data_IF_051777255348
#
_entry.id   IF_051777255348
#
_cell.length_a   1.000
_cell.length_b   1.000
_cell.length_c   1.000
_cell.angle_alpha   90.00
_cell.angle_beta   90.00
_cell.angle_gamma   90.00
#
_symmetry.space_group_name_H-M   'P 1'
#
loop_
_entity.id
_entity.type
_entity.pdbx_description
1 polymer ?
#
# COMPACT_ATOMS: atom_id res chain seq x y z
N UNK A 1 23.33 0.22 1.98
CA UNK A 1 22.93 0.76 0.20
C UNK A 1 21.77 1.33 0.22
N UNK A 2 21.12 2.13 -0.39
CA UNK A 2 19.81 2.66 -0.24
C UNK A 2 19.09 2.15 -1.37
N UNK A 3 17.67 2.80 -1.75
CA UNK A 3 17.19 2.03 -2.96
C UNK A 3 17.12 2.21 -4.06
N UNK A 4 17.78 1.03 -4.93
CA UNK A 4 18.22 1.20 -6.24
C UNK A 4 17.29 1.99 -7.02
N UNK A 5 17.75 2.77 -7.82
CA UNK A 5 16.72 3.08 -9.54
C UNK A 5 15.69 1.98 -9.73
N UNK A 6 14.79 2.49 -10.12
CA UNK A 6 13.39 1.21 -10.80
C UNK A 6 13.62 1.38 -12.13
N UNK A 7 13.42 0.79 -13.25
CA UNK A 7 13.61 0.74 -14.52
C UNK A 7 11.91 1.19 -14.83
N UNK A 8 11.28 1.73 -16.01
CA UNK A 8 10.40 1.45 -16.16
C UNK A 8 9.73 0.30 -16.89
N UNK A 9 8.45 0.01 -16.24
CA UNK A 9 7.78 -1.31 -16.67
C UNK A 9 6.13 -1.27 -16.89
N UNK A 10 5.48 -2.25 -17.66
CA UNK A 10 4.02 -1.25 -17.71
C UNK A 10 3.37 -1.67 -16.63
N UNK A 11 2.07 -1.27 -16.28
CA UNK A 11 1.48 -1.37 -15.17
C UNK A 11 0.77 -2.89 -15.50
N UNK A 12 0.32 -3.59 -14.25
CA UNK A 12 -0.33 -4.74 -14.67
C UNK A 12 -2.00 -4.53 -14.90
N UNK A 13 -2.22 -5.14 -15.87
CA UNK A 13 -3.93 -4.94 -16.49
C UNK A 13 -4.90 -6.19 -15.71
N UNK A 14 -5.75 -5.47 -15.96
CA UNK A 14 -7.02 -7.16 -15.85
C UNK A 14 -6.70 -8.26 -15.87
N UNK A 15 -5.82 -8.48 -17.90
CA UNK A 15 -5.41 -9.51 -17.94
C UNK A 15 -4.31 -10.20 -17.34
N UNK A 16 -3.80 -9.25 -16.38
CA UNK A 16 -2.45 -10.08 -15.76
C UNK A 16 -2.33 -10.25 -14.69
N UNK A 17 -3.79 -10.14 -13.94
CA UNK A 17 -4.02 -10.37 -12.64
C UNK A 17 -4.21 -12.07 -12.36
N UNK A 18 -3.15 -13.08 -11.39
CA UNK A 18 -4.01 -14.31 -10.78
C UNK A 18 -4.95 -14.71 -10.76
N UNK A 19 -5.74 -15.71 -11.15
CA UNK A 19 -6.89 -16.12 -10.41
C UNK A 19 -7.19 -16.50 -8.87
N UNK A 20 -7.94 -15.67 -8.62
CA UNK A 20 -8.09 -15.36 -7.00
C UNK A 20 -8.40 -17.15 -6.71
N UNK A 21 -8.53 -17.52 -5.52
CA UNK A 21 -8.64 -18.48 -4.61
C UNK A 21 -10.16 -18.31 -3.39
N UNK A 22 -9.90 -16.47 -3.28
CA UNK A 22 -11.20 -16.32 -2.63
C UNK A 22 -12.32 -15.65 -3.58
N UNK A 23 -13.44 -15.31 -2.66
CA UNK A 23 -14.19 -14.88 -3.72
C UNK A 23 -15.06 -13.72 -3.24
N UNK A 24 -14.39 -13.07 -2.39
CA UNK A 24 -14.91 -11.88 -1.58
C UNK A 24 -15.06 -10.43 -2.55
N UNK A 25 -15.65 -9.64 -2.37
CA UNK A 25 -16.57 -8.58 -2.91
C UNK A 25 -16.22 -7.41 -1.76
N UNK A 26 -15.77 -6.75 -2.38
CA UNK A 26 -15.85 -5.26 -1.47
C UNK A 26 -16.90 -4.65 -1.30
N UNK A 27 -17.25 -4.03 0.40
CA UNK A 27 -18.13 -3.44 0.78
C UNK A 27 -17.88 -1.65 1.83
N UNK A 28 -18.02 -1.01 1.09
CA UNK A 28 -17.61 0.41 1.33
C UNK A 28 -18.13 0.63 2.93
N UNK A 29 -18.59 -0.04 3.99
CA UNK A 29 -19.08 -0.27 4.89
C UNK A 29 -18.53 -0.94 6.04
N UNK A 30 -17.36 -1.81 4.89
CA UNK A 30 -16.81 -2.90 5.67
C UNK A 30 -15.52 -2.70 5.62
N UNK A 31 -15.19 -1.80 4.88
CA UNK A 31 -13.32 -1.71 3.78
C UNK A 31 -12.76 -0.33 4.71
N UNK A 32 -11.90 -0.46 4.97
CA UNK A 32 -10.64 0.39 5.33
C UNK A 32 -9.91 0.83 3.63
N UNK A 33 -9.46 1.99 3.18
CA UNK A 33 -8.15 2.05 2.55
C UNK A 33 -7.03 1.91 3.17
N UNK A 34 -5.81 1.36 3.16
CA UNK A 34 -4.70 1.53 3.08
C UNK A 34 -3.69 2.16 2.00
N UNK A 35 -3.22 3.48 2.14
CA UNK A 35 -1.68 3.80 0.99
C UNK A 35 -0.73 3.48 1.96
N UNK A 36 0.05 2.33 1.54
CA UNK A 36 1.35 2.44 2.17
C UNK A 36 2.54 2.83 1.62
N UNK A 37 2.99 3.66 1.99
CA UNK A 37 4.26 4.18 2.17
C UNK A 37 4.40 5.46 0.45
N UNK A 38 3.45 5.68 0.47
CA UNK A 38 3.51 6.80 -0.67
C UNK A 38 4.13 8.11 -0.43
N UNK A 39 5.20 8.29 0.52
CA UNK A 39 6.08 8.91 0.30
C UNK A 39 7.47 9.70 -0.72
N UNK A 40 7.57 11.12 -0.85
CA UNK A 40 8.54 11.39 -1.93
C UNK A 40 10.25 10.27 -1.56
N UNK A 41 10.62 10.05 -0.73
CA UNK A 41 11.61 9.03 -0.79
C UNK A 41 11.40 7.68 -1.11
N UNK A 42 10.32 7.09 -1.37
CA UNK A 42 10.23 5.78 -1.65
C UNK A 42 9.52 6.32 -3.23
N UNK A 43 9.17 6.74 -3.94
CA UNK A 43 8.86 7.17 -4.96
C UNK A 43 10.08 7.58 -5.95
N UNK A 44 10.91 8.81 -5.76
CA UNK A 44 11.35 9.20 -5.84
C UNK A 44 12.80 7.86 -6.96
N UNK A 45 12.81 6.99 -6.33
CA UNK A 45 13.55 6.05 -7.25
C UNK A 45 13.28 5.43 -8.44
N UNK A 46 11.58 5.85 -8.88
CA UNK A 46 10.88 5.15 -10.54
C UNK A 46 11.68 6.32 -11.11
N UNK A 47 11.39 5.81 -12.56
CA UNK A 47 10.80 6.90 -13.66
C UNK A 47 10.24 7.95 -13.52
N UNK A 48 10.73 8.98 -13.60
CA UNK A 48 9.20 10.20 -13.35
C UNK A 48 9.18 10.16 -14.73
N UNK A 49 7.51 10.75 -14.69
CA UNK A 49 6.57 10.32 -15.65
C UNK A 49 6.53 9.29 -16.50
N UNK A 50 6.92 8.08 -15.92
CA UNK A 50 6.93 6.59 -16.77
C UNK A 50 5.76 5.52 -15.85
N UNK A 51 5.47 4.65 -16.54
CA UNK A 51 4.99 3.13 -15.98
C UNK A 51 5.88 2.63 -14.82
N UNK A 52 5.54 2.32 -13.72
CA UNK A 52 4.03 1.82 -13.16
C UNK A 52 3.85 3.49 -12.51
N UNK A 53 4.47 4.11 -12.13
CA UNK A 53 4.89 5.33 -11.00
C UNK A 53 3.62 6.42 -11.45
N UNK A 54 3.18 6.80 -12.46
CA UNK A 54 2.45 7.63 -13.18
C UNK A 54 1.12 7.34 -13.03
N UNK A 55 0.74 5.92 -13.09
CA UNK A 55 -0.23 4.72 -13.39
C UNK A 55 -0.49 4.38 -11.86
N UNK A 56 0.33 4.02 -11.04
CA UNK A 56 0.27 3.72 -9.61
C UNK A 56 -1.24 5.55 -9.12
N UNK A 57 0.18 6.13 -9.19
CA UNK A 57 -0.53 7.61 -8.69
C UNK A 57 -1.82 8.23 -9.13
N UNK A 58 -1.88 7.57 -10.44
CA UNK A 58 -3.47 8.26 -11.04
C UNK A 58 -4.29 7.14 -10.30
N UNK A 59 -4.21 5.71 -10.50
CA UNK A 59 -5.36 4.87 -9.77
C UNK A 59 -5.46 5.01 -8.13
N UNK A 60 -4.44 5.08 -7.09
CA UNK A 60 -4.78 5.38 -5.98
C UNK A 60 -5.11 6.54 -6.02
N UNK A 61 -5.17 7.66 -6.56
CA UNK A 61 -5.96 8.61 -6.32
C UNK A 61 -7.58 8.45 -6.62
N UNK A 62 -7.67 7.84 -7.46
CA UNK A 62 -9.22 7.42 -8.18
C UNK A 62 -9.73 6.64 -6.70
N UNK A 63 -9.33 6.08 -6.67
CA UNK A 63 -9.82 4.89 -5.02
C UNK A 63 -9.95 5.93 -4.08
N UNK A 64 -8.76 6.81 -3.83
CA UNK A 64 -8.97 7.91 -2.46
C UNK A 64 -10.64 8.41 -2.90
N UNK A 65 -10.26 9.40 -3.77
CA UNK A 65 -11.14 10.41 -4.05
C UNK A 65 -12.63 9.15 -3.82
N UNK A 66 -12.92 8.32 -4.45
CA UNK A 66 -13.89 7.39 -4.17
C UNK A 66 -14.60 7.29 -2.64
N UNK A 67 -13.37 6.82 -1.95
CA UNK A 67 -13.18 6.27 -0.68
C UNK A 67 -14.13 7.77 0.33
N UNK A 68 -13.17 8.83 -0.21
CA UNK A 68 -13.35 10.08 0.72
C UNK A 68 -15.09 10.57 0.31
N UNK A 69 -15.73 10.27 -0.92
CA UNK A 69 -17.36 10.35 -1.19
C UNK A 69 -17.95 9.03 -0.44
N UNK A 70 -17.37 8.48 -0.49
CA UNK A 70 -18.33 7.13 0.16
C UNK A 70 -18.03 7.16 1.72
N UNK A 71 -17.61 7.89 2.64
CA UNK A 71 -17.17 7.77 4.07
C UNK A 71 -16.25 6.70 4.29
N UNK A 72 -15.47 6.31 3.19
CA UNK A 72 -14.51 4.76 3.76
C UNK A 72 -13.62 5.49 4.63
N UNK A 73 -13.12 5.04 5.50
CA UNK A 73 -11.94 5.75 6.00
C UNK A 73 -10.12 5.34 5.63
N UNK A 74 -9.93 6.05 5.44
CA UNK A 74 -8.31 6.41 5.14
C UNK A 74 -7.32 6.29 5.75
N UNK A 75 -6.36 5.12 5.62
CA UNK A 75 -5.32 4.76 6.50
C UNK A 75 -4.22 5.13 5.51
N UNK A 76 -3.04 6.14 6.13
CA UNK A 76 -1.64 5.85 5.35
C UNK A 76 -0.70 5.23 6.41
N UNK A 77 0.65 4.66 5.88
CA UNK A 77 1.89 4.53 6.52
C UNK A 77 2.90 5.24 6.10
N UNK A 78 3.49 5.81 7.29
CA UNK A 78 4.54 6.85 6.59
C UNK A 78 5.45 6.58 7.82
N UNK A 79 7.34 6.57 6.82
CA UNK A 79 8.24 6.40 8.01
C UNK A 79 8.32 7.61 8.45
N UNK A 80 8.80 8.04 10.00
CA UNK A 80 9.33 9.18 10.32
C UNK A 80 10.47 9.60 9.76
N UNK A 81 11.37 9.34 8.97
CA UNK A 81 12.92 9.40 8.64
C UNK A 81 13.61 9.64 10.13
N UNK A 82 15.14 9.81 9.71
CA UNK A 82 16.06 10.40 10.67
C UNK A 82 15.92 9.04 12.11
N UNK A 83 15.76 7.70 11.79
CA UNK A 83 15.27 6.56 12.66
C UNK A 83 16.88 6.69 13.32
N UNK A 84 16.52 6.38 14.49
CA UNK A 84 18.10 5.64 15.71
C UNK A 84 18.22 4.65 15.42
N UNK A 85 19.05 4.29 15.21
CA UNK A 85 19.91 2.10 15.16
C UNK A 85 18.49 1.63 15.80
N UNK A 86 18.51 2.24 17.15
CA UNK A 86 17.38 1.00 17.86
C UNK A 86 15.95 0.91 17.30
N UNK A 87 15.79 2.11 16.72
CA UNK A 87 14.89 2.23 16.01
C UNK A 87 14.44 1.78 14.63
N UNK A 88 15.72 1.83 14.06
CA UNK A 88 15.62 1.18 12.18
C UNK A 88 15.79 -0.63 12.63
N UNK A 89 16.44 -1.13 13.92
CA UNK A 89 16.99 -2.65 14.04
C UNK A 89 17.29 -2.97 12.73
N UNK A 90 16.90 -4.12 12.62
CA UNK A 90 17.16 -5.13 11.59
C UNK A 90 16.80 -4.35 9.72
N UNK A 91 16.13 -3.78 9.81
CA UNK A 91 15.89 -3.03 8.63
C UNK A 91 17.46 -2.01 8.24
N UNK A 92 18.22 -2.11 8.92
CA UNK A 92 19.67 -1.11 8.49
C UNK A 92 20.27 -2.73 8.26
N UNK A 93 20.24 -3.40 8.14
CA UNK A 93 21.41 -4.41 7.45
C UNK A 93 20.45 -4.84 6.05
N UNK A 94 19.70 -4.68 5.64
CA UNK A 94 18.90 -4.34 4.54
C UNK A 94 19.03 -3.45 3.45
N UNK A 95 18.31 -1.99 4.51
CA UNK A 95 17.76 -0.97 4.17
C UNK A 95 19.01 0.32 4.12
N UNK A 96 20.03 0.10 5.24
CA UNK A 96 20.41 0.94 5.78
C UNK A 96 19.68 2.05 6.36
N UNK A 97 20.54 3.07 6.88
CA UNK A 97 20.30 4.02 7.96
C UNK A 97 18.89 4.37 7.24
N UNK A 98 18.39 4.56 6.25
CA UNK A 98 16.87 4.42 5.38
C UNK A 98 16.62 6.22 5.19
N UNK A 99 15.37 6.65 5.43
CA UNK A 99 14.97 8.20 4.90
C UNK A 99 15.36 9.06 6.14
N UNK A 100 16.45 10.00 5.51
CA UNK A 100 16.99 11.38 6.19
C UNK A 100 15.27 12.03 6.68
N UNK A 101 15.69 12.95 7.69
CA UNK A 101 14.21 13.77 8.43
C UNK A 101 14.34 15.00 8.11
N UNK A 102 14.73 15.01 6.40
CA UNK A 102 14.08 16.03 5.82
C UNK A 102 12.30 16.15 5.21
N UNK A 103 12.20 17.41 5.57
CA UNK A 103 10.46 17.13 5.32
C UNK A 103 9.79 16.67 3.91
N UNK A 104 10.58 17.18 3.08
CA UNK A 104 11.12 16.83 1.52
C UNK A 104 10.79 14.89 1.39
N UNK A 105 11.64 14.19 1.87
CA UNK A 105 11.90 12.88 2.02
C UNK A 105 10.47 12.20 2.36
N UNK A 106 9.65 13.03 3.76
CA UNK A 106 8.72 12.30 4.73
C UNK A 106 7.44 12.47 3.81
N UNK A 107 6.83 13.50 3.15
CA UNK A 107 5.95 14.25 2.45
C UNK A 107 5.75 12.70 1.40
N UNK A 108 4.06 12.76 1.64
CA UNK A 108 3.18 11.95 0.27
C UNK A 108 3.31 12.66 -0.62
N UNK A 109 3.04 12.01 -1.48
CA UNK A 109 3.11 12.44 -2.82
C UNK A 109 2.40 13.22 -3.30
N UNK A 110 2.21 14.39 -4.12
CA UNK A 110 0.32 14.93 -4.32
C UNK A 110 0.21 14.41 -5.24
N UNK A 111 -1.11 14.13 -5.55
CA UNK A 111 -1.83 14.49 -5.08
C UNK A 111 -3.04 13.59 -3.89
N UNK A 112 -1.92 12.64 -3.28
CA UNK A 112 -2.34 11.95 -1.81
C UNK A 112 -2.14 12.42 -0.84
N UNK A 113 -1.33 13.71 -0.67
CA UNK A 113 -1.50 13.81 0.82
C UNK A 113 -2.77 13.86 1.62
N UNK A 114 -2.42 13.36 2.96
CA UNK A 114 -3.55 12.76 4.26
C UNK A 114 -4.03 14.04 4.45
N UNK A 115 -5.55 14.22 4.27
CA UNK A 115 -7.09 15.22 4.90
C UNK A 115 -7.01 14.94 6.06
N UNK A 116 -7.60 16.05 6.21
CA UNK A 116 -8.56 16.08 7.72
C UNK A 116 -8.93 15.17 8.30
N UNK A 117 -8.69 14.16 9.42
CA UNK A 117 -9.57 13.09 9.55
C UNK A 117 -9.02 11.69 9.19
N UNK A 118 -8.26 11.46 8.01
CA UNK A 118 -7.14 10.69 7.45
C UNK A 118 -6.09 9.58 8.77
N UNK A 119 -6.22 8.61 8.88
CA UNK A 119 -5.25 7.92 10.10
C UNK A 119 -3.53 8.02 9.79
N UNK A 120 -2.43 8.21 10.21
CA UNK A 120 -1.63 8.86 10.05
C UNK A 120 -0.45 7.88 10.70
N UNK A 121 -0.53 6.66 10.13
CA UNK A 121 0.46 5.58 10.86
C UNK A 121 1.99 5.66 10.82
N UNK A 122 2.64 5.67 11.45
CA UNK A 122 3.96 5.42 11.50
C UNK A 122 4.88 4.33 11.61
N UNK A 123 5.33 4.38 10.45
CA UNK A 123 5.41 2.82 10.28
C UNK A 123 6.95 2.46 10.65
N UNK A 124 7.57 1.35 11.73
CA UNK A 124 8.73 0.55 12.22
C UNK A 124 8.96 -0.30 11.12
N UNK A 125 8.22 -0.85 10.58
CA UNK A 125 8.48 -2.17 9.88
C UNK A 125 7.71 -2.52 8.68
N UNK A 126 7.87 -3.49 7.85
CA UNK A 126 7.28 -3.91 6.52
C UNK A 126 5.90 -4.47 7.09
N UNK A 127 4.98 -4.71 7.76
CA UNK A 127 4.01 -4.09 8.04
C UNK A 127 3.33 -3.19 8.59
N UNK A 128 2.17 -3.11 8.24
CA UNK A 128 1.45 -1.35 8.82
C UNK A 128 0.69 -1.74 9.98
N UNK A 129 0.82 -3.13 10.61
CA UNK A 129 0.46 -3.74 11.90
C UNK A 129 1.33 -3.38 12.88
N UNK A 130 2.50 -3.29 12.66
CA UNK A 130 3.28 -3.49 13.34
C UNK A 130 3.91 -2.35 13.84
N UNK A 131 2.87 -2.21 15.63
CA UNK A 131 3.48 -1.18 16.66
C UNK A 131 2.74 -0.11 15.69
N UNK A 132 1.17 -0.24 15.46
CA UNK A 132 0.74 0.91 14.99
C UNK A 132 -0.82 0.54 15.90
N UNK A 133 -1.56 1.69 15.64
CA UNK A 133 -2.97 1.59 16.10
C UNK A 133 -4.26 0.85 14.98
N UNK A 134 -3.62 0.43 13.48
CA UNK A 134 -4.27 0.15 12.90
C UNK A 134 -5.85 -0.89 13.10
N UNK A 135 -4.89 -2.06 13.96
CA UNK A 135 -6.21 -3.55 14.23
C UNK A 135 -6.94 -2.81 14.85
N UNK A 136 -6.20 -2.22 15.69
CA UNK A 136 -7.29 -1.63 17.06
C UNK A 136 -8.14 -0.76 16.71
N UNK A 137 -8.09 0.40 15.16
CA UNK A 137 -8.98 1.41 14.49
C UNK A 137 -10.04 0.43 13.61
N UNK A 138 -9.32 -0.70 13.26
CA UNK A 138 -10.33 -1.52 12.30
C UNK A 138 -11.28 -2.09 12.90
N UNK A 139 -10.78 -2.74 14.48
CA UNK A 139 -11.80 -3.28 15.29
C UNK A 139 -12.77 -2.39 16.19
N UNK A 140 -12.25 -1.64 16.54
CA UNK A 140 -13.35 -0.57 17.10
C UNK A 140 -14.11 -0.18 16.27
N UNK A 141 -14.09 0.64 14.70
CA UNK A 141 -15.03 1.06 13.85
C UNK A 141 -15.85 -0.68 13.48
N UNK A 142 -15.75 -1.33 13.58
CA UNK A 142 -16.10 -2.87 13.12
C UNK A 142 -16.09 -2.98 11.41
N UNK A 143 -14.58 -2.69 11.14
CA UNK A 143 -14.66 -2.55 9.86
C UNK A 143 -13.11 -3.89 10.21
N UNK A 144 -13.74 -5.15 9.03
CA UNK A 144 -13.02 -6.34 8.73
C UNK A 144 -12.69 -6.22 6.94
N UNK A 145 -12.58 -5.39 5.91
CA UNK A 145 -11.64 -5.40 4.73
C UNK A 145 -10.71 -3.90 4.67
N UNK A 146 -9.93 -4.77 3.93
CA UNK A 146 -8.86 -3.68 3.71
C UNK A 146 -8.25 -4.02 2.62
N UNK A 147 -8.43 -2.67 1.62
CA UNK A 147 -7.92 -2.32 0.49
C UNK A 147 -6.91 -1.51 0.73
N UNK A 148 -5.64 -2.80 -0.51
CA UNK A 148 -4.12 -1.95 0.04
C UNK A 148 -3.41 -1.84 -1.35
N UNK A 149 -3.12 -0.39 -1.23
CA UNK A 149 -2.57 0.70 -2.47
C UNK A 149 -1.01 0.66 -1.80
N UNK A 150 -0.08 1.16 -3.28
CA UNK A 150 1.01 2.03 -2.88
C UNK A 150 2.19 0.83 -2.66
N UNK A 151 3.22 1.43 -2.18
CA UNK A 151 4.74 0.66 -2.70
C UNK A 151 5.23 -0.01 -0.99
N UNK A 152 6.27 -1.07 -1.59
CA UNK A 152 6.70 -2.04 -2.70
C UNK A 152 5.91 -3.39 -2.13
N UNK A 153 5.40 -3.58 -3.41
CA UNK A 153 4.03 -4.63 -3.42
C UNK A 153 5.30 -6.21 -2.84
N UNK A 154 5.96 -6.43 -3.26
CA UNK A 154 6.74 -7.56 -2.55
C UNK A 154 6.94 -7.84 -0.91
N UNK A 155 7.11 -6.07 -0.36
CA UNK A 155 7.56 -5.69 0.71
C UNK A 155 6.82 -5.58 1.54
N UNK A 156 6.68 -4.34 1.97
CA UNK A 156 5.55 -3.56 2.95
C UNK A 156 4.22 -4.16 2.74
N UNK A 157 3.95 -4.07 1.18
CA UNK A 157 2.41 -4.00 0.90
C UNK A 157 1.91 -5.42 1.23
N UNK A 158 2.45 -6.96 0.84
CA UNK A 158 2.62 -8.15 0.83
C UNK A 158 2.09 -8.33 2.48
N UNK A 159 3.70 -7.88 3.29
CA UNK A 159 3.66 -8.26 4.96
C UNK A 159 2.01 -8.00 5.00
N UNK A 160 1.99 -6.14 5.18
CA UNK A 160 0.51 -6.01 5.62
C UNK A 160 -0.91 -6.49 5.23
N UNK A 161 -0.63 -7.05 3.86
CA UNK A 161 -1.59 -7.93 3.24
C UNK A 161 -1.64 -8.96 3.99
N UNK A 162 -0.55 -9.96 3.97
CA UNK A 162 -0.72 -10.90 5.16
C UNK A 162 -0.87 -10.92 6.68
N UNK A 163 -0.34 -10.27 6.88
CA UNK A 163 -1.31 -9.80 8.61
C UNK A 163 -2.50 -9.64 8.29
N UNK A 164 -2.96 -8.62 7.27
CA UNK A 164 -4.11 -8.57 7.69
C UNK A 164 -5.26 -9.90 7.87
N UNK A 165 -4.90 -10.67 6.41
CA UNK A 165 -5.27 -12.05 6.66
C UNK A 165 -5.15 -13.13 8.27
N UNK A 166 -4.12 -12.78 8.85
CA UNK A 166 -4.07 -13.47 9.75
C UNK A 166 -4.85 -12.86 11.21
N UNK A 167 -5.08 -11.56 10.91
CA UNK A 167 -6.17 -11.28 11.92
C UNK A 167 -7.51 -11.35 11.69
N UNK A 168 -8.15 -12.03 10.21
CA UNK A 168 -9.28 -12.39 9.72
C UNK A 168 -9.95 -11.23 9.51
N UNK A 169 -8.96 -10.37 8.63
CA UNK A 169 -9.20 -9.06 7.92
C UNK A 169 -9.08 -9.33 6.59
N UNK A 170 -10.16 -9.45 5.85
CA UNK A 170 -10.38 -9.60 4.41
C UNK A 170 -9.65 -8.54 3.44
N UNK A 171 -8.61 -8.87 2.70
CA UNK A 171 -7.45 -8.12 2.21
C UNK A 171 -8.29 -7.83 0.71
N UNK A 172 -7.81 -7.14 0.34
CA UNK A 172 -8.16 -6.80 -1.12
C UNK A 172 -6.65 -5.83 -1.90
N UNK A 173 -6.02 -6.68 -2.41
CA UNK A 173 -4.28 -6.11 -3.13
C UNK A 173 -4.98 -5.15 -4.34
N UNK A 174 -4.86 -4.09 -4.83
CA UNK A 174 -5.12 -3.06 -5.86
C UNK A 174 -3.64 -3.29 -6.61
N UNK A 175 -4.14 -4.51 -7.66
CA UNK A 175 -2.81 -4.82 -8.54
C UNK A 175 -2.26 -3.59 -9.53
N UNK A 176 -2.94 -2.82 -10.11
CA UNK A 176 -2.99 -1.36 -11.04
C UNK A 176 -2.70 -0.74 -9.47
N UNK A 177 -2.86 -0.63 -8.10
CA UNK A 177 -2.92 0.33 -7.51
C UNK A 177 -1.37 0.25 -6.51
N UNK A 178 -0.98 -0.43 -7.07
CA UNK A 178 0.62 -1.19 -6.48
C UNK A 178 1.75 -1.32 -7.39
N UNK A 179 3.26 -1.08 -6.81
CA UNK A 179 4.23 -0.94 -7.65
C UNK A 179 5.30 -1.27 -6.84
N UNK A 180 6.50 -2.39 -7.49
CA UNK A 180 7.43 -2.81 -7.13
C UNK A 180 8.64 -2.19 -7.72
N UNK A 181 10.16 -2.76 -7.44
CA UNK A 181 11.61 -2.86 -8.01
C UNK A 181 11.59 -3.12 -9.63
N UNK A 182 10.58 -4.40 -9.51
CA UNK A 182 10.53 -5.38 -11.43
C UNK A 182 9.06 -5.18 -11.41
N UNK A 183 8.36 -5.84 -12.60
CA UNK A 183 7.24 -6.49 -13.30
C UNK A 183 7.49 -7.26 -12.29
N UNK A 184 8.41 -8.44 -12.46
CA UNK A 184 8.81 -9.77 -11.77
C UNK A 184 7.89 -9.72 -10.29
N UNK A 185 8.77 -8.44 -9.36
CA UNK A 185 8.28 -8.69 -8.12
C UNK A 185 7.42 -8.31 -7.79
N UNK A 186 6.38 -7.49 -8.90
CA UNK A 186 5.19 -6.82 -8.47
C UNK A 186 4.62 -8.04 -8.79
N UNK A 187 4.69 -9.12 -10.36
CA UNK A 187 3.58 -9.85 -10.04
C UNK A 187 3.72 -11.47 -9.57
N UNK A 188 5.12 -11.59 -8.99
CA UNK A 188 5.35 -12.89 -7.31
C UNK A 188 4.33 -11.93 -6.45
N UNK A 189 3.96 -10.47 -5.72
CA UNK A 189 3.40 -10.39 -4.87
C UNK A 189 1.92 -10.16 -5.22
N UNK A 190 1.52 -10.59 -6.41
CA UNK A 190 0.01 -10.38 -6.64
C UNK A 190 -0.25 -12.30 -6.61
N UNK A 191 0.72 -12.96 -7.59
CA UNK A 191 0.31 -14.59 -7.43
C UNK A 191 0.12 -14.94 -5.99
N UNK A 192 1.10 -14.23 -5.16
CA UNK A 192 0.89 -14.75 -3.19
C UNK A 192 -0.01 -14.55 -2.77
N UNK A 193 -0.61 -13.43 -2.81
CA UNK A 193 -1.39 -12.89 -2.54
C UNK A 193 -3.28 -13.20 -2.54
N UNK A 194 -3.25 -13.71 -4.30
CA UNK A 194 -4.14 -14.33 -4.89
C UNK A 194 -4.34 -15.93 -4.37
N UNK A 195 -3.36 -16.67 -4.22
CA UNK A 195 -3.25 -17.71 -3.98
C UNK A 195 -3.18 -18.12 -2.25
N UNK A 196 -2.81 -17.44 -1.56
CA UNK A 196 -2.53 -17.79 -0.02
C UNK A 196 -3.38 -16.73 0.76
N UNK A 197 -3.85 -15.25 0.54
CA UNK A 197 -3.93 -14.46 1.51
C UNK A 197 -5.03 -13.00 0.99
N UNK A 198 -5.38 -13.13 0.15
CA UNK A 198 -6.12 -11.79 -0.55
C UNK A 198 -7.10 -12.15 -1.72
N UNK A 199 -8.03 -11.27 -1.89
CA UNK A 199 -8.36 -11.12 -3.65
C UNK A 199 -7.57 -9.87 -4.15
N UNK A 200 -6.98 -10.50 -5.52
CA UNK A 200 -6.19 -9.23 -6.59
C UNK A 200 -7.18 -8.78 -7.27
N UNK A 201 -7.45 -7.22 -7.08
CA UNK A 201 -8.37 -6.67 -7.94
C UNK A 201 -8.18 -5.11 -8.74
N UNK A 202 -8.18 -5.35 -9.61
CA UNK A 202 -8.55 -3.68 -10.60
C UNK A 202 -9.06 -2.75 -9.41
N UNK A 203 -8.12 -1.52 -9.63
CA UNK A 203 -8.83 -0.03 -9.59
C UNK A 203 -10.24 -0.24 -9.99
N UNK A 204 -10.33 -0.49 -11.02
CA UNK A 204 -12.25 -0.45 -11.83
C UNK A 204 -12.77 -1.39 -10.92
N UNK A 205 -12.26 -2.55 -10.63
CA UNK A 205 -13.34 -3.81 -9.58
C UNK A 205 -13.87 -2.94 -8.53
N UNK A 206 -12.21 -1.96 -7.79
CA UNK A 206 -12.92 -1.71 -6.38
C UNK A 206 -13.81 -0.29 -6.56
N UNK A 207 -13.63 0.43 -7.59
CA UNK A 207 -14.18 1.41 -7.89
C UNK A 207 -16.09 0.95 -8.36
N UNK A 208 -16.16 -0.42 -8.87
CA UNK A 208 -17.32 -0.73 -9.33
C UNK A 208 -18.13 -1.28 -8.04
N UNK A 209 -17.52 -2.05 -7.14
CA UNK A 209 -17.95 -2.62 -6.16
C UNK A 209 -17.83 -1.87 -4.87
N UNK A 210 -17.38 -0.57 -4.56
CA UNK A 210 -17.89 0.74 -4.05
C UNK A 210 -19.20 1.16 -4.09
N UNK A 211 -19.70 1.06 -5.22
CA UNK A 211 -21.01 1.45 -5.65
C UNK A 211 -20.47 3.10 -6.43
#
# INVERSE_FOLDING_TARGET
MGIPAISPYPMPSEGDLPENVARWTVDPKRAVLLIHDMQKYFLQPFAAGESPVTDLVRNVTLIRERAAELGVPVAYTAQPGGMTEAERGLLKDFWGPGMTPSPEHKQVVPPLEPREGDLVLTKWRYSAFHRTELLEFMRSSGRDQLIVCGVYAHVGVLMSTCDAFTYDIQPFLVGDGIADFSLEYHRSALKYAAERCAMTVTTKTVLTELG
#
